data_IF_127264598370
#
_entry.id   IF_127264598370
#
_cell.length_a   1.000
_cell.length_b   1.000
_cell.length_c   1.000
_cell.angle_alpha   90.00
_cell.angle_beta   90.00
_cell.angle_gamma   90.00
#
_symmetry.space_group_name_H-M   'P 1'
#
loop_
_entity.id
_entity.type
_entity.pdbx_description
1 polymer ?
#
# COMPACT_ATOMS: atom_id res chain seq x y z
N UNK A 1 9.52 -15.31 -4.23
CA UNK A 1 9.61 -13.52 -5.43
C UNK A 1 10.41 -12.65 -4.02
N UNK A 2 10.82 -11.77 -4.26
CA UNK A 2 10.98 -10.82 -3.33
C UNK A 2 9.87 -10.15 -2.06
N UNK A 3 8.70 -10.56 -2.73
CA UNK A 3 7.84 -9.46 -2.20
C UNK A 3 7.18 -10.96 -2.11
N UNK A 4 6.71 -12.20 -1.61
CA UNK A 4 5.40 -12.94 -1.85
C UNK A 4 4.10 -13.02 -0.48
N UNK A 5 4.53 -12.50 0.45
CA UNK A 5 3.78 -12.08 1.07
C UNK A 5 4.34 -10.26 2.62
N UNK A 6 3.10 -9.55 2.44
CA UNK A 6 3.18 -8.18 3.55
C UNK A 6 2.85 -8.58 4.63
N UNK A 7 3.96 -8.33 5.64
CA UNK A 7 3.66 -8.58 7.00
C UNK A 7 4.13 -6.53 7.37
N UNK A 8 2.63 -6.18 7.90
CA UNK A 8 2.42 -4.85 8.53
C UNK A 8 3.06 -4.58 9.82
N UNK A 9 2.82 -4.06 11.12
CA UNK A 9 3.23 -4.00 12.27
C UNK A 9 2.05 -4.85 13.16
N UNK A 10 0.76 -4.86 12.54
CA UNK A 10 -0.51 -5.53 13.25
C UNK A 10 -0.92 -6.91 12.47
N UNK A 11 -0.05 -7.58 11.74
CA UNK A 11 -0.06 -8.80 11.23
C UNK A 11 0.26 -9.23 9.77
N UNK A 12 -0.12 -10.08 9.17
CA UNK A 12 -0.26 -10.54 7.64
C UNK A 12 -0.97 -9.92 6.90
N UNK A 13 -0.66 -8.84 5.71
CA UNK A 13 -1.96 -7.99 5.52
C UNK A 13 -2.58 -8.61 4.53
N UNK A 14 -2.36 -9.74 3.33
CA UNK A 14 -2.51 -10.87 2.64
C UNK A 14 -0.41 -11.33 1.57
N UNK A 15 -1.22 -11.94 0.42
CA UNK A 15 -0.53 -12.79 -0.71
C UNK A 15 -0.20 -11.41 -1.11
N UNK A 16 1.03 -10.97 -2.01
CA UNK A 16 1.32 -9.97 -3.27
C UNK A 16 0.96 -10.56 -4.36
N UNK A 17 -0.23 -10.33 -5.32
CA UNK A 17 -0.63 -10.21 -6.55
C UNK A 17 0.58 -10.01 -7.52
N UNK A 18 0.94 -8.62 -7.19
CA UNK A 18 1.74 -7.40 -8.48
C UNK A 18 2.40 -6.99 -7.08
N UNK A 19 3.34 -5.99 -7.50
CA UNK A 19 3.86 -5.13 -7.12
C UNK A 19 5.00 -4.25 -8.04
N UNK A 20 4.98 -2.90 -8.00
CA UNK A 20 5.61 -2.16 -8.68
C UNK A 20 6.57 -1.29 -7.63
N UNK A 21 8.04 -0.68 -7.87
CA UNK A 21 9.29 -0.68 -7.07
C UNK A 21 9.50 0.82 -8.45
N UNK A 22 9.37 1.82 -7.47
CA UNK A 22 9.64 3.10 -8.56
C UNK A 22 10.55 3.97 -7.02
N UNK A 23 12.05 4.16 -7.94
CA UNK A 23 12.97 5.40 -7.05
C UNK A 23 12.90 6.09 -7.97
N UNK A 24 12.61 7.72 -7.05
CA UNK A 24 12.27 9.06 -7.09
C UNK A 24 13.84 9.61 -6.54
N UNK A 25 14.66 9.85 -7.51
CA UNK A 25 15.80 10.79 -7.57
C UNK A 25 15.17 12.79 -7.21
N UNK A 26 15.26 12.94 -6.20
CA UNK A 26 14.91 14.34 -6.47
C UNK A 26 16.41 14.95 -6.29
N UNK A 27 16.27 16.52 -6.81
CA UNK A 27 17.75 16.86 -7.21
C UNK A 27 18.83 16.94 -6.25
N UNK A 28 18.56 16.96 -4.98
CA UNK A 28 19.53 16.73 -4.06
C UNK A 28 19.36 16.17 -3.12
N UNK A 29 18.45 15.45 -2.83
CA UNK A 29 18.18 14.15 -1.74
C UNK A 29 18.18 12.77 -2.00
N UNK A 30 18.39 11.86 -1.14
CA UNK A 30 18.60 10.68 -0.39
C UNK A 30 16.98 10.27 -1.61
N UNK A 31 17.16 9.00 -1.99
CA UNK A 31 16.17 8.34 -3.50
C UNK A 31 15.23 8.08 -2.02
N UNK A 32 14.00 8.36 -2.60
CA UNK A 32 12.85 7.90 -2.07
C UNK A 32 12.26 6.52 -2.99
N UNK A 33 12.83 5.16 -2.65
CA UNK A 33 11.55 4.15 -3.23
C UNK A 33 10.40 4.17 -2.62
N UNK A 34 9.65 4.55 -3.71
CA UNK A 34 8.03 4.31 -3.87
C UNK A 34 8.03 2.50 -3.83
N UNK A 35 6.89 2.37 -3.33
CA UNK A 35 6.17 0.57 -3.64
C UNK A 35 4.85 0.92 -3.67
N UNK A 36 4.30 0.37 -4.55
CA UNK A 36 2.91 -0.35 -4.81
C UNK A 36 2.77 -1.76 -4.74
N UNK A 37 1.60 -2.09 -3.96
CA UNK A 37 1.38 -3.38 -3.37
C UNK A 37 0.04 -4.03 -4.01
N UNK A 38 -0.19 -4.84 -5.18
CA UNK A 38 -1.48 -5.15 -4.94
C UNK A 38 -2.17 -6.21 -3.96
N UNK A 39 -2.47 -6.87 -3.16
CA UNK A 39 -2.64 -7.53 -2.36
C UNK A 39 -4.00 -8.42 -2.97
N UNK A 40 -4.32 -9.61 -2.77
CA UNK A 40 -4.85 -10.42 -3.16
C UNK A 40 -6.07 -10.09 -1.73
N UNK A 41 -7.28 -10.11 -2.04
CA UNK A 41 -7.99 -9.83 -1.26
C UNK A 41 -8.28 -8.58 -0.50
N UNK A 42 -7.77 -7.24 -0.52
CA UNK A 42 -7.78 -6.09 -0.59
C UNK A 42 -9.06 -5.37 -0.70
N UNK A 43 -9.62 -4.68 0.02
CA UNK A 43 -10.94 -4.43 -1.20
C UNK A 43 -10.65 -2.74 -1.19
N UNK A 44 -11.09 -2.82 -2.59
CA UNK A 44 -11.36 -1.42 -3.41
C UNK A 44 -11.86 -0.93 -3.85
N UNK A 45 -11.12 0.53 -3.79
CA UNK A 45 -12.09 1.83 -4.08
C UNK A 45 -12.76 2.27 -5.00
N UNK A 46 -14.02 2.23 -5.07
CA UNK A 46 -15.29 2.48 -6.00
C UNK A 46 -16.08 1.27 -6.25
N UNK A 47 -15.85 0.03 -5.60
CA UNK A 47 -16.21 -1.26 -5.86
C UNK A 47 -16.72 -1.73 -4.43
N UNK A 48 -15.68 -1.60 -3.59
CA UNK A 48 -16.10 -2.45 -2.09
C UNK A 48 -16.78 -0.92 -1.31
N UNK A 49 -17.50 -1.81 -0.12
CA UNK A 49 -17.81 -0.52 0.80
C UNK A 49 -17.10 0.47 1.14
N UNK A 50 -17.25 2.17 1.25
CA UNK A 50 -16.40 3.02 1.87
C UNK A 50 -15.51 2.55 3.38
N UNK A 51 -16.83 2.16 4.27
CA UNK A 51 -16.30 1.40 5.66
C UNK A 51 -15.43 0.58 5.58
N UNK A 52 -15.56 -0.52 4.42
CA UNK A 52 -14.80 -1.72 4.60
C UNK A 52 -13.04 -1.13 3.98
N UNK A 53 -13.25 -0.46 3.31
CA UNK A 53 -11.90 0.30 2.56
C UNK A 53 -11.32 1.34 3.34
N UNK A 54 -11.79 1.93 4.61
CA UNK A 54 -11.77 2.90 5.69
C UNK A 54 -11.08 2.05 6.45
N UNK A 55 -11.99 1.12 6.82
CA UNK A 55 -10.98 -0.09 7.97
C UNK A 55 -10.30 -0.53 7.56
N UNK A 56 -9.90 -1.10 6.77
CA UNK A 56 -8.72 -1.83 5.79
C UNK A 56 -7.17 -0.99 6.08
N UNK A 57 -7.55 0.32 5.42
CA UNK A 57 -6.17 1.13 5.86
C UNK A 57 -6.17 1.44 6.98
N UNK A 58 -6.99 1.62 7.86
CA UNK A 58 -6.68 2.22 9.26
C UNK A 58 -5.76 1.13 10.08
N UNK A 59 -6.11 -0.03 10.04
CA UNK A 59 -6.03 -1.23 10.67
C UNK A 59 -4.51 -2.02 10.36
N UNK A 60 -4.51 -1.09 9.05
CA UNK A 60 -2.82 -1.81 8.38
C UNK A 60 -2.30 -1.31 7.81
N UNK A 61 -2.02 0.32 7.58
CA UNK A 61 -1.48 1.24 7.23
C UNK A 61 -1.36 2.05 8.45
N UNK A 62 -0.43 2.67 9.51
CA UNK A 62 -0.37 3.48 10.52
C UNK A 62 -0.11 4.79 10.09
N UNK A 63 -1.33 5.29 10.01
CA UNK A 63 -1.50 6.82 9.58
C UNK A 63 -0.65 7.36 8.87
N UNK A 64 -0.47 7.58 7.70
CA UNK A 64 0.56 8.25 6.74
C UNK A 64 -0.27 9.29 6.62
N UNK A 65 -0.65 10.37 6.93
CA UNK A 65 -1.83 11.44 6.73
C UNK A 65 -1.64 12.07 5.11
N UNK A 66 -1.19 11.34 4.02
CA UNK A 66 -1.26 11.39 3.13
C UNK A 66 -1.29 9.95 2.38
N UNK A 67 -2.62 9.57 2.16
CA UNK A 67 -2.90 9.27 0.91
C UNK A 67 -3.44 9.84 -0.47
N UNK A 68 -2.14 10.36 -1.26
CA UNK A 68 -3.11 11.19 -2.11
C UNK A 68 -4.18 10.23 -3.46
N UNK A 69 -5.17 9.69 -3.45
CA UNK A 69 -5.56 9.25 -4.51
C UNK A 69 -5.17 10.32 -5.80
N UNK A 70 -4.68 10.13 -6.77
CA UNK A 70 -4.60 10.88 -8.19
C UNK A 70 -5.83 10.21 -8.71
N UNK A 71 -6.59 11.24 -9.42
CA UNK A 71 -8.19 11.32 -10.16
C UNK A 71 -7.52 10.78 -11.56
#
# INVERSE_FOLDING_TARGET
NFFDVVILQRGVLGNVEQYYVKKEYQKHEVPHDYILLWIENAPVVGIDRPEEVCSFIQDNIPLINQITSTT
#
